data_IF_626484321039
#
_entry.id   IF_626484321039
#
_cell.length_a   1.000
_cell.length_b   1.000
_cell.length_c   1.000
_cell.angle_alpha   90.00
_cell.angle_beta   90.00
_cell.angle_gamma   90.00
#
_symmetry.space_group_name_H-M   'P 1'
#
loop_
_entity.id
_entity.type
_entity.pdbx_description
1 polymer ?
#
# COMPACT_ATOMS: atom_id res chain seq x y z
N UNK A 1 14.22 -14.30 9.39
CA UNK A 1 13.56 -14.78 8.36
C UNK A 1 13.42 -13.04 7.14
N UNK A 2 13.61 -13.69 6.30
CA UNK A 2 13.86 -12.57 5.34
C UNK A 2 13.49 -12.85 4.28
N UNK A 3 11.81 -12.39 3.89
CA UNK A 3 11.21 -12.42 2.89
C UNK A 3 10.63 -10.87 2.59
N UNK A 4 11.00 -9.45 2.60
CA UNK A 4 10.58 -8.31 2.35
C UNK A 4 10.93 -8.63 0.60
N UNK A 5 9.90 -9.08 -0.01
CA UNK A 5 9.68 -8.78 -1.25
C UNK A 5 9.18 -7.54 -1.32
N UNK A 6 10.25 -6.56 -1.53
CA UNK A 6 9.88 -5.43 -1.44
C UNK A 6 8.93 -5.23 -3.14
N UNK A 7 7.66 -5.12 -2.75
CA UNK A 7 6.89 -4.90 -3.90
C UNK A 7 6.38 -3.49 -4.45
N UNK A 8 7.15 -3.33 -5.65
CA UNK A 8 7.25 -1.86 -6.00
C UNK A 8 5.93 -1.78 -6.92
N UNK A 9 5.24 -0.80 -6.75
CA UNK A 9 3.94 -1.09 -8.04
C UNK A 9 3.91 0.80 -8.07
N UNK A 10 4.54 0.83 -9.80
CA UNK A 10 4.06 2.76 -10.23
C UNK A 10 2.94 2.59 -10.74
N UNK A 11 1.91 1.78 -10.58
CA UNK A 11 0.63 1.98 -11.10
C UNK A 11 0.45 1.13 -12.62
N UNK A 12 1.58 0.49 -12.49
CA UNK A 12 1.35 0.11 -14.26
C UNK A 12 1.03 -1.45 -13.51
N UNK A 13 0.32 -2.61 -14.51
CA UNK A 13 -0.21 -3.62 -14.12
C UNK A 13 -0.87 -4.22 -13.14
N UNK A 14 -0.61 -5.12 -12.56
CA UNK A 14 -1.99 -6.20 -11.93
C UNK A 14 -1.47 -5.74 -10.11
N UNK A 15 -2.29 -5.06 -10.12
CA UNK A 15 -2.72 -4.60 -8.87
C UNK A 15 -3.16 -5.70 -7.44
N UNK A 16 -3.57 -6.32 -7.90
CA UNK A 16 -4.36 -7.21 -7.39
C UNK A 16 -2.95 -8.67 -6.03
N UNK A 17 -1.94 -8.28 -6.56
CA UNK A 17 -0.39 -8.85 -6.53
C UNK A 17 0.04 -7.83 -5.44
N UNK A 18 -0.15 -6.45 -5.70
CA UNK A 18 -0.04 -6.01 -4.77
C UNK A 18 -0.60 -5.88 -3.15
N UNK A 19 -2.26 -5.59 -3.51
CA UNK A 19 -3.19 -6.23 -2.26
C UNK A 19 -3.49 -7.90 -1.79
N UNK A 20 -2.85 -8.62 -2.57
CA UNK A 20 -2.90 -10.12 -1.76
C UNK A 20 -1.56 -9.89 -1.18
N UNK A 21 -0.12 -9.28 -1.22
CA UNK A 21 0.93 -9.10 -0.42
C UNK A 21 0.52 -8.29 0.61
N UNK A 22 -0.07 -7.18 0.79
CA UNK A 22 -0.95 -6.34 1.83
C UNK A 22 -1.53 -6.87 2.69
N UNK A 23 -2.69 -7.77 2.51
CA UNK A 23 -3.67 -8.52 3.18
C UNK A 23 -3.34 -9.43 3.94
N UNK A 24 -1.53 -9.96 2.87
CA UNK A 24 -0.99 -11.25 3.75
C UNK A 24 -0.35 -10.63 4.85
N UNK A 25 0.66 -9.97 4.92
CA UNK A 25 1.32 -9.00 6.41
C UNK A 25 0.17 -8.83 7.11
N UNK A 26 -0.89 -7.95 6.68
CA UNK A 26 -1.85 -7.70 7.59
C UNK A 26 -2.34 -8.88 8.33
N UNK A 27 -2.86 -10.05 7.89
CA UNK A 27 -3.40 -11.04 8.38
C UNK A 27 -2.01 -11.84 9.21
N UNK A 28 -1.17 -11.84 8.94
CA UNK A 28 0.04 -12.47 9.61
C UNK A 28 0.46 -11.18 11.03
N UNK A 29 -0.03 -10.17 11.14
CA UNK A 29 0.35 -9.02 11.84
C UNK A 29 -1.13 -8.88 12.72
N UNK A 30 -1.82 -9.34 12.74
CA UNK A 30 -3.43 -9.38 13.30
C UNK A 30 -3.96 -8.10 12.98
N UNK A 31 -3.76 -7.43 11.91
CA UNK A 31 -4.14 -5.85 11.27
C UNK A 31 -5.52 -5.76 9.99
N UNK A 32 -5.62 -7.22 9.97
CA UNK A 32 -6.62 -7.70 8.81
C UNK A 32 -7.92 -6.44 8.73
N UNK A 33 -8.24 -5.83 9.94
CA UNK A 33 -9.36 -5.13 9.81
C UNK A 33 -8.61 -3.60 10.31
N UNK A 34 -7.39 -3.23 10.24
CA UNK A 34 -6.87 -1.98 10.77
C UNK A 34 -6.39 -1.38 9.22
N UNK A 35 -7.74 -0.88 8.49
CA UNK A 35 -7.77 0.08 7.23
C UNK A 35 -6.50 0.91 7.06
N UNK A 36 -5.71 1.83 8.56
CA UNK A 36 -5.13 2.69 8.75
C UNK A 36 -4.24 2.30 8.24
N UNK A 37 -3.34 0.79 9.04
CA UNK A 37 -2.09 0.21 8.96
C UNK A 37 -2.29 -0.34 7.20
N UNK A 38 -2.74 -1.04 6.89
CA UNK A 38 -2.83 -1.41 5.71
C UNK A 38 -2.56 -0.27 4.66
N UNK A 39 -3.57 0.57 4.27
CA UNK A 39 -3.13 1.99 3.80
C UNK A 39 -1.22 2.24 4.05
N UNK A 40 -1.14 2.58 5.50
CA UNK A 40 0.47 2.78 5.81
C UNK A 40 1.34 1.96 4.84
N UNK A 41 0.97 0.84 4.58
CA UNK A 41 1.81 -0.40 4.27
C UNK A 41 1.33 -0.22 2.77
N UNK A 42 0.25 -0.09 2.45
CA UNK A 42 0.19 0.39 0.51
C UNK A 42 1.02 1.29 0.03
N UNK A 43 0.93 2.65 0.95
CA UNK A 43 2.28 3.78 0.83
C UNK A 43 3.72 2.93 0.84
N UNK A 44 4.29 2.43 1.34
CA UNK A 44 5.63 1.46 1.08
C UNK A 44 5.67 1.38 0.02
N UNK A 45 4.76 0.88 -1.06
CA UNK A 45 4.74 0.00 -1.89
C UNK A 45 4.45 0.71 -2.91
N UNK A 46 4.68 2.14 -3.27
CA UNK A 46 3.92 2.95 -4.09
C UNK A 46 5.53 3.72 -5.01
N UNK A 47 5.60 3.90 -6.06
CA UNK A 47 6.42 4.51 -6.61
C UNK A 47 5.81 5.34 -7.97
N UNK A 48 6.62 6.57 -8.65
CA UNK A 48 6.39 6.72 -9.57
C UNK A 48 4.99 7.43 -9.70
N UNK A 49 3.88 7.24 -10.73
CA UNK A 49 2.78 7.63 -10.96
C UNK A 49 1.67 7.28 -10.08
N UNK A 50 1.93 6.23 -9.63
CA UNK A 50 1.17 5.79 -8.14
C UNK A 50 1.27 6.73 -7.37
N UNK A 51 2.66 6.81 -6.55
CA UNK A 51 3.27 7.42 -4.96
C UNK A 51 2.85 9.21 -6.12
N UNK A 52 2.59 9.52 -6.84
CA UNK A 52 2.37 10.86 -7.22
C UNK A 52 0.52 10.78 -7.24
N UNK A 53 -0.26 10.42 -7.32
CA UNK A 53 -1.58 10.32 -7.04
C UNK A 53 -2.15 9.98 -6.03
N UNK A 54 -1.23 9.33 -4.89
CA UNK A 54 -1.34 8.84 -3.02
C UNK A 54 -1.07 10.03 -2.28
N UNK A 55 -0.13 10.92 -2.98
CA UNK A 55 -0.03 11.79 -2.25
C UNK A 55 -0.68 13.55 -2.47
N UNK A 56 -1.15 13.24 -3.65
CA UNK A 56 -2.66 14.42 -4.51
C UNK A 56 -3.66 14.04 -3.51
N UNK A 57 -3.90 12.58 -3.36
CA UNK A 57 -5.02 12.15 -2.63
C UNK A 57 -5.31 12.44 -0.74
N UNK A 58 -3.86 12.77 -0.69
CA UNK A 58 -3.85 12.94 1.07
C UNK A 58 -3.85 14.16 1.29
N UNK A 59 -3.27 15.04 0.09
CA UNK A 59 -3.61 16.78 0.46
C UNK A 59 -4.61 16.72 0.37
N UNK A 60 -5.87 16.70 -0.67
CA UNK A 60 -7.36 16.71 -1.02
C UNK A 60 -8.01 15.99 -0.01
N UNK A 61 -7.37 14.73 1.16
CA UNK A 61 -8.29 14.51 1.97
C UNK A 61 -8.14 15.36 3.42
N UNK A 62 -7.18 15.85 3.65
CA UNK A 62 -6.66 16.38 4.62
C UNK A 62 -7.08 17.84 4.39
N UNK A 63 -7.53 18.47 3.68
CA UNK A 63 -8.03 19.64 3.70
C UNK A 63 -9.94 19.67 3.81
N UNK A 64 -10.34 18.51 4.69
CA UNK A 64 -12.32 18.94 4.63
C UNK A 64 -12.58 18.76 6.00
#
# INVERSE_FOLDING_TARGET
MSDSQDTIFDGTGPADKLIRAVRKAAFNHGKHEDDVWCAQLVSTCLEGPALAAYDELEEKTRGS
#
